data_IF_451068082575
#
_entry.id   IF_451068082575
#
_cell.length_a   1.000
_cell.length_b   1.000
_cell.length_c   1.000
_cell.angle_alpha   90.00
_cell.angle_beta   90.00
_cell.angle_gamma   90.00
#
_symmetry.space_group_name_H-M   'P 1'
#
loop_
_entity.id
_entity.type
_entity.pdbx_description
1 polymer ?
#
# COMPACT_ATOMS: atom_id res chain seq x y z
N UNK A 1 6.23 -1.93 16.15
CA UNK A 1 5.17 -0.54 16.11
C UNK A 1 4.06 -1.73 16.04
N UNK A 2 2.89 -1.63 17.23
CA UNK A 2 2.00 -2.74 17.18
C UNK A 2 1.32 -1.79 17.66
N UNK A 3 0.96 -1.03 16.16
CA UNK A 3 -0.75 -0.35 16.30
C UNK A 3 -0.88 -0.02 14.60
N UNK A 4 -2.23 -0.80 14.51
CA UNK A 4 -2.87 -0.77 13.13
C UNK A 4 -4.10 0.48 13.22
N UNK A 5 -4.02 0.94 11.79
CA UNK A 5 -5.30 2.05 12.04
C UNK A 5 -4.68 3.41 10.95
N UNK A 6 -5.76 3.56 10.16
CA UNK A 6 -5.59 4.87 9.54
C UNK A 6 -4.94 5.69 10.19
N UNK A 7 -5.15 6.19 11.50
CA UNK A 7 -4.68 7.37 12.30
C UNK A 7 -3.40 6.81 13.17
N UNK A 8 -3.07 5.76 12.54
CA UNK A 8 -1.78 5.36 13.77
C UNK A 8 -0.65 5.43 12.98
N UNK A 9 -0.11 6.44 13.06
CA UNK A 9 0.83 7.23 11.82
C UNK A 9 2.33 6.81 12.50
N UNK A 10 3.34 6.30 11.30
CA UNK A 10 4.79 7.04 11.95
C UNK A 10 5.37 7.77 10.47
N UNK A 11 5.65 8.99 10.74
CA UNK A 11 6.64 10.08 10.26
C UNK A 11 8.06 9.99 10.26
N UNK A 12 8.13 9.82 8.87
CA UNK A 12 9.53 9.71 8.48
C UNK A 12 10.46 10.71 8.25
N UNK A 13 11.38 11.81 8.79
CA UNK A 13 11.92 13.33 8.20
C UNK A 13 13.24 12.80 7.47
N UNK A 14 12.70 12.36 6.03
CA UNK A 14 13.91 11.79 5.05
C UNK A 14 14.81 12.75 4.46
N UNK A 15 13.51 14.13 4.69
CA UNK A 15 14.23 14.84 3.45
C UNK A 15 14.90 14.66 1.99
N UNK A 16 16.14 14.91 1.35
CA UNK A 16 16.87 14.85 0.25
C UNK A 16 17.78 13.43 0.95
N UNK A 17 17.65 12.90 1.73
CA UNK A 17 18.37 11.51 1.96
C UNK A 17 18.03 10.65 0.78
N UNK A 18 19.29 9.66 0.77
CA UNK A 18 18.93 8.71 -0.46
C UNK A 18 19.57 7.53 0.66
N UNK A 19 18.53 6.94 0.37
CA UNK A 19 18.99 5.23 1.07
C UNK A 19 17.67 3.96 1.67
N UNK A 20 17.32 3.42 2.16
CA UNK A 20 16.91 2.01 2.61
C UNK A 20 15.94 2.31 3.62
N UNK A 21 14.85 1.70 4.17
CA UNK A 21 14.31 2.28 5.26
C UNK A 21 13.36 1.06 5.44
N UNK A 22 13.00 0.59 6.59
CA UNK A 22 12.61 -0.32 6.84
C UNK A 22 11.15 0.30 8.56
N UNK A 23 9.90 0.42 7.72
CA UNK A 23 9.15 0.70 8.77
C UNK A 23 8.56 -0.69 9.42
N UNK A 24 9.19 -0.88 11.15
CA UNK A 24 8.87 -2.12 11.69
C UNK A 24 7.62 -2.25 12.42
N UNK A 25 6.45 -2.06 11.50
CA UNK A 25 4.96 -2.64 11.82
C UNK A 25 4.44 -3.94 12.31
N UNK A 26 3.81 -4.15 12.83
CA UNK A 26 3.59 -5.85 13.25
C UNK A 26 2.16 -5.80 14.25
N UNK A 27 1.69 -6.73 14.06
CA UNK A 27 0.25 -7.22 15.25
C UNK A 27 1.03 -7.99 16.49
N UNK A 28 0.74 -7.34 17.32
CA UNK A 28 1.27 -8.07 18.85
C UNK A 28 2.43 -7.98 19.00
N UNK A 29 3.20 -9.41 19.49
CA UNK A 29 4.14 -9.62 20.04
C UNK A 29 5.02 -10.39 18.91
N UNK A 30 3.86 -11.18 17.91
CA UNK A 30 4.11 -12.50 17.07
C UNK A 30 4.32 -12.45 15.53
N UNK A 31 3.66 -11.10 14.80
CA UNK A 31 3.56 -11.04 13.50
C UNK A 31 4.38 -9.68 13.17
N UNK A 32 5.66 -9.94 12.17
CA UNK A 32 6.40 -8.73 12.24
C UNK A 32 5.90 -8.56 10.38
N UNK A 33 5.24 -7.07 10.07
CA UNK A 33 4.84 -6.53 8.97
C UNK A 33 5.56 -5.45 8.79
N UNK A 34 6.77 -5.30 8.04
CA UNK A 34 7.57 -4.16 7.86
C UNK A 34 6.39 -3.69 6.39
N UNK A 35 6.75 -2.55 6.22
CA UNK A 35 7.34 -1.78 5.01
C UNK A 35 8.88 -1.39 4.78
N UNK A 36 8.68 -2.19 3.55
CA UNK A 36 10.32 -1.36 3.07
C UNK A 36 10.08 -0.58 1.67
N UNK A 37 11.35 0.29 1.85
CA UNK A 37 11.51 0.94 0.63
C UNK A 37 12.84 1.67 0.50
N UNK A 38 13.43 1.88 -0.97
CA UNK A 38 14.64 2.85 -0.81
C UNK A 38 14.13 4.14 -1.80
N UNK A 39 14.62 5.51 -1.17
CA UNK A 39 14.48 6.46 -1.64
C UNK A 39 15.27 7.17 -2.41
N UNK A 40 14.89 7.76 -3.21
CA UNK A 40 16.02 8.51 -4.13
C UNK A 40 15.42 10.16 -5.48
N UNK A 41 16.26 10.78 -5.52
CA UNK A 41 15.83 11.88 -6.56
C UNK A 41 14.64 13.31 -5.36
N UNK A 42 14.48 12.71 -4.27
CA UNK A 42 13.38 14.05 -3.87
C UNK A 42 14.20 15.18 -3.35
N UNK A 43 13.56 16.39 -3.53
CA UNK A 43 13.78 17.42 -3.62
C UNK A 43 12.98 18.28 -2.20
N UNK A 44 13.52 18.88 -1.09
CA UNK A 44 12.66 19.34 -0.67
C UNK A 44 13.53 19.05 1.17
N UNK A 45 14.29 19.74 1.59
CA UNK A 45 15.05 19.00 3.01
C UNK A 45 14.15 18.98 4.20
N UNK A 46 12.97 19.37 3.92
CA UNK A 46 12.41 19.23 4.96
C UNK A 46 11.43 18.43 4.91
N UNK A 47 11.13 17.70 3.92
CA UNK A 47 10.43 16.10 3.30
C UNK A 47 10.46 15.01 4.30
N UNK A 48 9.04 14.72 4.42
CA UNK A 48 8.70 13.66 5.19
C UNK A 48 7.93 12.43 4.14
N UNK A 49 8.06 11.03 5.08
CA UNK A 49 6.95 9.81 4.61
C UNK A 49 6.03 9.58 5.90
N UNK A 50 4.54 9.52 5.99
CA UNK A 50 4.06 9.42 6.77
C UNK A 50 3.35 7.98 6.62
N UNK A 51 3.60 6.78 6.97
CA UNK A 51 3.00 5.52 7.29
C UNK A 51 1.98 5.30 8.09
N UNK A 52 1.40 4.50 7.64
CA UNK A 52 -0.01 3.87 8.16
C UNK A 52 -0.30 2.52 7.93
N UNK A 53 -1.01 1.86 8.57
CA UNK A 53 -1.15 0.18 7.89
C UNK A 53 -2.80 -0.70 8.79
N UNK A 54 -3.41 -1.15 7.74
CA UNK A 54 -4.65 -1.63 8.86
C UNK A 54 -5.24 -2.80 8.09
N UNK A 55 -5.86 -3.72 8.40
CA UNK A 55 -6.67 -4.26 7.75
C UNK A 55 -7.92 -3.78 7.54
N UNK A 56 -9.20 -4.14 7.05
CA UNK A 56 -10.47 -3.94 6.48
C UNK A 56 -11.11 -4.40 7.62
N UNK A 57 -10.70 -5.71 7.87
CA UNK A 57 -11.36 -6.80 8.59
C UNK A 57 -12.29 -7.84 8.06
N UNK A 58 -12.66 -7.30 6.83
CA UNK A 58 -13.52 -8.33 5.99
C UNK A 58 -13.42 -7.83 4.52
N UNK A 59 -13.34 -8.91 3.22
CA UNK A 59 -13.51 -8.47 1.97
C UNK A 59 -14.29 -8.30 1.33
N UNK A 60 -15.51 -8.28 1.94
CA UNK A 60 -17.17 -7.58 0.96
C UNK A 60 -17.05 -6.66 2.27
N UNK A 61 -16.58 -6.25 3.13
CA UNK A 61 -17.16 -4.86 3.98
C UNK A 61 -15.79 -3.68 3.90
N UNK A 62 -16.37 -2.79 3.18
CA UNK A 62 -16.61 -1.09 2.96
C UNK A 62 -16.38 -0.38 3.86
N UNK A 63 -16.91 -0.49 5.09
CA UNK A 63 -17.01 0.17 6.04
C UNK A 63 -15.61 0.71 6.90
N UNK A 64 -14.91 0.38 6.72
CA UNK A 64 -13.02 0.86 7.51
C UNK A 64 -12.41 1.21 6.18
N UNK A 65 -13.13 1.41 4.79
CA UNK A 65 -11.97 1.56 3.81
C UNK A 65 -11.28 3.32 4.45
N UNK A 66 -9.95 3.55 3.95
CA UNK A 66 -9.36 4.78 4.55
C UNK A 66 -9.86 6.13 3.62
N UNK A 67 -10.10 6.74 4.41
CA UNK A 67 -10.26 8.12 4.10
C UNK A 67 -9.47 8.91 2.55
N UNK A 68 -9.77 9.29 1.98
CA UNK A 68 -10.93 9.36 1.10
C UNK A 68 -11.64 7.78 -0.08
N UNK A 69 -11.07 6.90 -0.10
CA UNK A 69 -10.97 5.66 -0.55
C UNK A 69 -12.76 5.58 -0.46
N UNK A 70 -13.53 5.75 -1.44
CA UNK A 70 -15.45 5.12 -1.45
C UNK A 70 -15.22 3.94 -1.85
N UNK A 71 -14.41 2.97 -2.98
CA UNK A 71 -15.08 2.28 -3.34
C UNK A 71 -13.90 1.18 -3.60
N UNK A 72 -14.03 -0.13 -4.51
CA UNK A 72 -13.81 -1.00 -5.08
C UNK A 72 -13.67 -1.57 -6.48
N UNK A 73 -14.37 -0.36 -7.15
CA UNK A 73 -15.12 -0.20 -8.60
C UNK A 73 -13.97 0.45 -9.51
N UNK A 74 -13.92 -0.80 -10.61
CA UNK A 74 -13.04 -0.78 -11.49
C UNK A 74 -13.44 0.02 -12.57
N UNK A 75 -12.26 0.37 -13.94
CA UNK A 75 -12.90 1.68 -14.87
C UNK A 75 -14.02 0.98 -15.58
N UNK A 76 -14.82 0.18 -15.45
CA UNK A 76 -16.13 -0.98 -15.84
C UNK A 76 -17.30 -1.08 -15.24
N UNK A 77 -17.15 0.04 -14.24
CA UNK A 77 -18.33 -0.15 -12.97
C UNK A 77 -18.10 -1.80 -12.05
N UNK A 78 -17.73 -2.35 -12.10
CA UNK A 78 -17.80 -3.73 -11.76
C UNK A 78 -16.73 -3.70 -9.99
N UNK A 79 -17.48 -3.96 -9.11
CA UNK A 79 -17.04 -4.24 -8.04
C UNK A 79 -15.90 -5.42 -7.58
N UNK A 80 -14.53 -4.95 -7.75
CA UNK A 80 -13.77 -5.70 -7.62
C UNK A 80 -13.05 -6.19 -6.23
N UNK A 81 -13.88 -5.77 -5.19
CA UNK A 81 -13.71 -5.44 -3.31
C UNK A 81 -12.82 -7.03 -3.37
N UNK A 82 -13.77 -8.18 -3.92
CA UNK A 82 -13.41 -9.89 -3.62
C UNK A 82 -12.16 -10.16 -4.13
N UNK A 83 -11.45 -8.93 -4.84
CA UNK A 83 -10.05 -9.88 -5.14
C UNK A 83 -8.76 -8.49 -4.97
N UNK A 84 -9.34 -8.00 -4.26
CA UNK A 84 -8.33 -7.28 -3.04
C UNK A 84 -7.91 -7.59 -1.38
N UNK A 85 -6.74 -7.32 -1.46
CA UNK A 85 -6.75 -8.45 0.18
C UNK A 85 -7.39 -7.72 0.92
N UNK A 86 -7.47 -7.90 2.03
CA UNK A 86 -7.93 -7.34 3.60
C UNK A 86 -6.52 -6.45 4.30
N UNK A 87 -5.93 -5.53 2.99
CA UNK A 87 -5.09 -4.31 4.22
C UNK A 87 -5.13 -3.54 2.86
N UNK A 88 -4.78 -2.27 3.95
CA UNK A 88 -4.40 -1.25 3.78
C UNK A 88 -2.99 -0.20 3.57
N UNK A 89 -2.66 -0.01 2.84
CA UNK A 89 -1.04 0.79 3.20
C UNK A 89 -0.81 2.48 2.89
N UNK A 90 -0.28 3.22 3.98
CA UNK A 90 -0.41 4.58 3.67
C UNK A 90 0.87 5.28 3.75
N UNK A 91 1.25 5.85 2.60
CA UNK A 91 2.53 6.38 2.49
C UNK A 91 2.33 7.62 1.95
N UNK A 92 2.13 8.57 2.47
CA UNK A 92 2.17 9.96 2.71
C UNK A 92 3.58 10.94 2.16
N UNK A 93 3.76 11.26 1.05
CA UNK A 93 4.84 12.40 1.00
C UNK A 93 4.27 13.92 1.31
N UNK A 94 4.93 14.41 2.57
CA UNK A 94 4.45 15.76 2.90
C UNK A 94 6.09 16.45 2.93
N UNK A 95 5.64 18.01 2.39
CA UNK A 95 7.19 18.80 1.97
C UNK A 95 7.62 18.52 1.46
N UNK A 96 7.34 17.87 0.39
CA UNK A 96 8.26 17.73 -0.94
C UNK A 96 8.18 18.82 -1.82
N UNK A 97 9.05 19.50 -3.02
CA UNK A 97 9.07 20.31 -3.61
C UNK A 97 9.13 19.25 -5.19
N UNK A 98 9.94 17.96 -5.32
CA UNK A 98 10.06 17.15 -5.45
C UNK A 98 9.29 15.34 -4.79
N UNK A 99 8.22 14.52 -5.14
CA UNK A 99 8.60 13.62 -4.32
C UNK A 99 9.80 12.58 -4.44
N UNK A 100 10.02 11.83 -3.61
CA UNK A 100 11.12 10.73 -3.76
C UNK A 100 10.44 10.07 -4.56
N UNK A 101 11.14 9.45 -5.87
CA UNK A 101 11.32 8.13 -6.57
C UNK A 101 11.67 7.06 -5.51
N UNK A 102 10.82 6.09 -5.89
CA UNK A 102 10.98 4.59 -4.64
C UNK A 102 11.21 3.67 -5.56
N UNK A 103 12.63 2.44 -4.81
CA UNK A 103 12.96 1.44 -5.80
C UNK A 103 12.62 0.66 -4.37
N UNK A 104 11.89 -0.99 -4.91
CA UNK A 104 12.25 -2.05 -4.05
C UNK A 104 11.50 -1.41 -2.59
N UNK A 105 9.86 -1.14 -3.05
CA UNK A 105 8.79 -0.68 -2.49
C UNK A 105 7.88 -2.42 -2.02
N UNK A 106 8.53 -2.37 -0.58
CA UNK A 106 7.73 -3.88 -0.20
C UNK A 106 6.87 -3.99 0.59
N UNK A 107 5.68 -4.29 0.18
CA UNK A 107 4.74 -4.55 1.18
C UNK A 107 4.52 -6.03 1.74
N UNK A 108 4.29 -5.94 3.21
CA UNK A 108 4.18 -7.60 3.56
C UNK A 108 2.35 -7.45 4.68
N UNK A 109 2.26 -8.73 4.16
CA UNK A 109 0.71 -8.97 4.76
C UNK A 109 0.70 -10.26 5.50
N UNK A 110 -0.97 -11.04 5.68
CA UNK A 110 -0.49 -12.14 6.27
C UNK A 110 -1.89 -12.76 5.30
N UNK A 111 -1.63 -14.38 5.39
CA UNK A 111 -2.11 -15.36 4.59
C UNK A 111 -3.62 -15.56 5.09
N UNK A 112 -4.21 -14.97 6.27
CA UNK A 112 -5.29 -14.69 6.40
C UNK A 112 -6.30 -13.09 5.66
N UNK A 113 -5.46 -12.17 5.05
CA UNK A 113 -5.55 -11.33 4.46
C UNK A 113 -6.02 -12.09 2.87
N UNK A 114 -5.51 -12.72 2.68
CA UNK A 114 -5.44 -13.52 1.03
C UNK A 114 -6.58 -14.39 1.05
N UNK A 115 -6.63 -15.29 1.76
CA UNK A 115 -6.96 -16.92 1.87
C UNK A 115 -8.33 -17.49 2.64
N UNK A 116 -9.12 -16.28 2.70
CA UNK A 116 -10.13 -16.73 3.53
C UNK A 116 -11.15 -17.26 2.75
N UNK A 117 -11.92 -18.00 3.15
CA UNK A 117 -13.21 -19.00 2.56
C UNK A 117 -14.07 -18.74 1.22
N UNK A 118 -14.09 -17.18 1.59
CA UNK A 118 -14.99 -16.56 0.63
C UNK A 118 -14.18 -15.80 -0.31
N UNK A 119 -12.63 -15.88 -0.75
CA UNK A 119 -11.52 -15.37 -1.61
C UNK A 119 -11.64 -16.33 -2.65
N UNK A 120 -11.15 -15.71 -3.75
CA UNK A 120 -10.42 -16.03 -4.68
C UNK A 120 -9.31 -15.49 -5.35
N UNK A 121 -8.49 -15.01 -4.19
CA UNK A 121 -7.52 -14.15 -4.79
C UNK A 121 -6.40 -15.40 -5.29
N UNK A 122 -5.57 -15.39 -6.04
CA UNK A 122 -4.31 -15.82 -6.44
C UNK A 122 -2.97 -14.98 -6.16
N UNK A 123 -2.37 -15.50 -5.04
CA UNK A 123 -1.39 -14.92 -4.03
C UNK A 123 -0.24 -14.70 -5.14
N UNK A 124 0.16 -15.39 -5.99
CA UNK A 124 1.32 -15.17 -7.42
C UNK A 124 0.28 -13.99 -8.30
N UNK A 125 -0.42 -13.48 -8.04
CA UNK A 125 -1.25 -12.96 -9.34
C UNK A 125 -0.90 -11.29 -8.31
N UNK A 126 -1.05 -11.38 -7.40
CA UNK A 126 -0.60 -10.04 -6.47
C UNK A 126 -0.21 -8.38 -7.27
N UNK A 127 -0.65 -7.48 -7.15
CA UNK A 127 -0.53 -6.26 -7.91
C UNK A 127 -0.28 -5.21 -6.94
N UNK A 128 0.07 -4.18 -7.10
CA UNK A 128 0.19 -3.37 -6.08
C UNK A 128 -0.80 -1.94 -7.23
N UNK A 129 -1.88 -1.53 -6.08
CA UNK A 129 -2.58 -0.51 -6.62
C UNK A 129 -2.41 0.88 -5.80
N UNK A 130 -2.84 1.67 -6.75
CA UNK A 130 -2.87 3.11 -5.33
C UNK A 130 -4.21 4.17 -6.01
N UNK A 131 -4.65 4.32 -4.79
CA UNK A 131 -6.13 5.20 -4.82
C UNK A 131 -5.43 6.71 -4.98
N UNK A 132 -6.08 7.27 -6.31
CA UNK A 132 -6.01 8.44 -6.75
C UNK A 132 -6.93 9.46 -5.95
N UNK A 133 -6.90 10.56 -4.83
CA UNK A 133 -8.04 11.13 -4.48
C UNK A 133 -7.99 12.14 -5.05
N UNK A 134 -7.86 12.39 -6.25
CA UNK A 134 -8.13 13.90 -6.65
C UNK A 134 -8.95 13.22 -8.17
N UNK A 135 -9.09 12.19 -8.89
CA UNK A 135 -10.27 11.43 -9.42
C UNK A 135 -11.11 10.14 -8.71
N UNK A 136 -10.71 10.32 -7.76
CA UNK A 136 -11.94 9.30 -7.04
C UNK A 136 -11.09 7.98 -7.51
N UNK A 137 -10.67 7.70 -7.83
CA UNK A 137 -10.45 6.08 -8.85
C UNK A 137 -8.95 5.69 -8.16
N UNK A 138 -8.91 4.06 -8.09
CA UNK A 138 -7.86 3.59 -8.32
C UNK A 138 -6.96 4.08 -9.80
N UNK A 139 -6.07 4.32 -9.42
CA UNK A 139 -5.03 4.27 -10.42
C UNK A 139 -4.25 2.77 -11.49
N UNK A 140 -3.46 2.55 -12.15
CA UNK A 140 -3.08 2.01 -12.99
C UNK A 140 -2.48 0.93 -11.94
N UNK A 141 -2.41 -0.48 -11.99
CA UNK A 141 -1.66 -1.12 -11.25
C UNK A 141 0.04 -0.93 -11.47
N UNK A 142 1.07 -0.95 -10.53
CA UNK A 142 2.14 -0.91 -10.22
C UNK A 142 2.58 -2.47 -10.35
N UNK A 143 2.93 -3.28 -11.51
CA UNK A 143 3.82 -4.23 -11.39
C UNK A 143 4.35 -4.70 -10.22
N UNK A 144 3.79 -5.51 -9.12
CA UNK A 144 4.64 -6.23 -8.28
C UNK A 144 5.13 -7.64 -8.70
N UNK A 145 5.78 -7.75 -8.49
CA UNK A 145 6.41 -9.44 -8.67
C UNK A 145 6.00 -10.05 -6.72
N UNK A 146 5.03 -10.61 -6.93
CA UNK A 146 4.80 -11.47 -5.65
C UNK A 146 5.95 -12.43 -5.00
N UNK A 147 6.20 -11.83 -3.81
CA UNK A 147 7.17 -13.05 -3.84
C UNK A 147 6.79 -13.57 -2.58
N UNK A 148 6.53 -14.95 -2.61
CA UNK A 148 5.71 -15.72 -1.96
C UNK A 148 6.63 -15.70 -0.30
N UNK A 149 6.52 -16.31 0.61
CA UNK A 149 5.06 -15.80 1.06
C UNK A 149 4.99 -14.60 2.03
N UNK A 150 3.71 -13.77 1.60
CA UNK A 150 3.04 -12.78 2.33
C UNK A 150 4.04 -11.43 1.86
N UNK A 151 4.63 -11.17 0.67
CA UNK A 151 4.85 -9.78 0.59
C UNK A 151 5.24 -9.73 -0.98
N UNK A 152 4.86 -8.11 -1.22
CA UNK A 152 4.40 -8.12 -2.60
C UNK A 152 5.54 -6.74 -3.02
N UNK A 153 6.30 -6.81 -3.85
CA UNK A 153 7.58 -6.06 -4.36
C UNK A 153 7.28 -5.03 -5.64
N UNK A 154 7.15 -3.83 -5.63
CA UNK A 154 7.03 -2.96 -6.33
C UNK A 154 8.68 -2.69 -6.51
N UNK A 155 9.25 -2.68 -8.01
CA UNK A 155 10.73 -2.54 -7.94
C UNK A 155 10.88 -1.32 -8.16
N UNK A 156 10.24 -0.48 -9.33
CA UNK A 156 10.00 0.94 -9.43
C UNK A 156 9.31 1.72 -9.18
N UNK A 157 9.23 2.70 -8.40
CA UNK A 157 7.89 4.21 -8.30
C UNK A 157 8.36 4.99 -8.92
N UNK A 158 7.80 5.65 -10.00
CA UNK A 158 8.31 7.22 -9.70
C UNK A 158 8.13 8.52 -9.14
N UNK A 159 8.53 9.40 -8.69
CA UNK A 159 8.09 10.38 -8.06
C UNK A 159 6.38 10.99 -8.07
N UNK A 160 6.51 10.76 -9.65
CA UNK A 160 4.65 11.40 -10.18
C UNK A 160 4.11 10.25 -9.56
N UNK A 161 4.23 9.00 -9.50
CA UNK A 161 3.41 7.72 -9.18
C UNK A 161 3.17 7.45 -7.73
N UNK A 162 3.60 8.82 -6.69
CA UNK A 162 3.84 8.12 -5.25
C UNK A 162 2.46 8.56 -4.83
N UNK A 163 1.48 7.94 -4.86
CA UNK A 163 -0.09 8.27 -4.05
C UNK A 163 0.07 8.08 -2.70
N UNK A 164 -0.77 8.40 -1.85
CA UNK A 164 -1.15 7.95 -0.37
C UNK A 164 -1.59 6.91 0.14
N UNK A 165 -2.44 6.36 -0.80
CA UNK A 165 -2.89 4.89 -0.32
C UNK A 165 -3.16 3.35 -1.60
N UNK A 166 -2.68 2.79 -1.04
CA UNK A 166 -2.25 1.64 -1.25
C UNK A 166 -3.04 0.34 -1.01
N UNK A 167 -3.20 -1.10 -1.80
CA UNK A 167 -4.14 -1.94 -1.48
C UNK A 167 -2.88 -2.94 -2.44
N UNK A 168 -3.34 -4.05 -2.72
CA UNK A 168 -2.86 -5.18 -3.86
C UNK A 168 -3.91 -5.92 -4.00
N UNK A 169 -4.01 -6.55 -5.21
CA UNK A 169 -5.02 -6.71 -5.86
C UNK A 169 -4.70 -8.18 -6.74
N UNK A 170 -5.44 -9.25 -7.22
CA UNK A 170 -4.90 -9.98 -7.83
C UNK A 170 -5.36 -9.19 -9.63
N UNK A 171 -4.32 -9.43 -9.98
CA UNK A 171 -4.24 -8.51 -11.91
C UNK A 171 -4.97 -8.91 -12.80
N UNK A 172 -5.98 -10.40 -12.53
CA UNK A 172 -6.87 -10.48 -13.07
C UNK A 172 -8.17 -9.88 -13.39
N UNK A 173 -8.07 -8.86 -11.99
CA UNK A 173 -9.22 -8.20 -11.34
C UNK A 173 -8.99 -6.86 -10.81
N UNK A 174 -8.17 -5.82 -12.04
CA UNK A 174 -7.55 -4.38 -10.94
C UNK A 174 -9.01 -3.79 -10.95
N UNK A 175 -8.88 -3.24 -10.27
CA UNK A 175 -9.85 -2.34 -9.51
C UNK A 175 -10.29 -0.84 -10.38
#
# INVERSE_FOLDING_TARGET
IISEGEFNRVKWNIGTNVGSYVIPFGIGTAEYLPVSLTTSGAAGATGSLTFAMYPVGSWLNTSNLPTPVTNFVNNYGANNSAFAIDRFWRIEPTNYTTKPALTNLIFTYRDIEHSVASNTITESNLIAQRYNDTNNSWDDYMPATAIVPNTAVVATLPSAQLFTWWTLVDNNFVL
#
